data_IF_753790142698
#
_entry.id   IF_753790142698
#
_cell.length_a   1.000
_cell.length_b   1.000
_cell.length_c   1.000
_cell.angle_alpha   90.00
_cell.angle_beta   90.00
_cell.angle_gamma   90.00
#
_symmetry.space_group_name_H-M   'P 1'
#
loop_
_entity.id
_entity.type
_entity.pdbx_description
1 polymer ?
#
# COMPACT_ATOMS: atom_id res chain seq x y z
N UNK A 1 -21.76 -13.07 5.59
CA UNK A 1 -20.60 -13.20 4.56
C UNK A 1 -19.60 -12.03 5.21
N UNK A 2 -18.56 -12.65 5.08
CA UNK A 2 -17.26 -12.05 5.67
C UNK A 2 -16.93 -10.84 4.51
N UNK A 3 -16.27 -9.93 5.30
CA UNK A 3 -15.23 -8.91 4.61
C UNK A 3 -13.62 -9.61 3.92
N UNK A 4 -13.25 -9.40 2.57
CA UNK A 4 -12.57 -9.54 2.53
C UNK A 4 -11.29 -9.18 3.12
N UNK A 5 -10.10 -10.36 3.62
CA UNK A 5 -8.56 -9.73 4.47
C UNK A 5 -8.45 -8.55 3.89
N UNK A 6 -8.38 -7.97 3.00
CA UNK A 6 -7.43 -6.95 2.20
C UNK A 6 -8.37 -5.98 2.56
N UNK A 7 -9.55 -5.60 2.75
CA UNK A 7 -10.13 -4.83 3.15
C UNK A 7 -10.35 -4.43 4.34
N UNK A 8 -10.09 -5.81 5.11
CA UNK A 8 -9.88 -5.25 6.40
C UNK A 8 -8.38 -4.26 7.00
N UNK A 9 -7.49 -4.72 6.22
CA UNK A 9 -6.16 -4.17 6.26
C UNK A 9 -6.48 -2.45 6.10
N UNK A 10 -6.73 -2.57 4.44
CA UNK A 10 -6.85 -1.40 3.77
C UNK A 10 -7.92 -0.12 4.73
N UNK A 11 -8.94 -0.80 5.19
CA UNK A 11 -9.59 0.06 6.65
C UNK A 11 -8.92 0.68 7.61
N UNK A 12 -8.18 -0.71 8.28
CA UNK A 12 -7.22 -0.23 9.20
C UNK A 12 -6.06 0.86 8.46
N UNK A 13 -5.25 0.91 7.50
CA UNK A 13 -4.35 1.72 6.69
C UNK A 13 -5.26 3.47 7.08
N UNK A 14 -6.60 2.95 6.58
CA UNK A 14 -7.19 4.74 6.61
C UNK A 14 -7.21 5.01 7.59
N UNK A 15 -7.23 4.26 9.15
CA UNK A 15 -7.44 5.20 9.96
C UNK A 15 -6.04 5.61 11.00
N UNK A 16 -4.78 5.15 10.02
CA UNK A 16 -3.49 5.39 10.11
C UNK A 16 -3.81 7.12 9.54
N UNK A 17 -3.13 8.40 10.19
CA UNK A 17 -2.92 9.23 9.30
C UNK A 17 -1.55 8.73 8.01
N UNK A 18 -1.63 8.61 8.06
CA UNK A 18 -0.85 7.80 6.89
C UNK A 18 0.07 9.34 6.27
N UNK A 19 -1.06 10.04 5.33
CA UNK A 19 -0.66 11.50 4.74
C UNK A 19 0.00 12.56 6.07
N UNK A 20 -0.47 12.39 7.11
CA UNK A 20 0.22 13.37 8.19
C UNK A 20 1.65 12.78 7.96
N UNK A 21 2.09 11.67 8.12
CA UNK A 21 3.16 11.19 7.86
C UNK A 21 4.57 11.59 6.85
N UNK A 22 3.50 11.53 5.99
CA UNK A 22 4.09 11.81 4.64
C UNK A 22 4.35 13.25 4.71
N UNK A 23 3.37 14.10 4.83
CA UNK A 23 3.31 15.55 4.91
C UNK A 23 4.83 15.68 5.92
N UNK A 24 5.18 15.25 6.89
CA UNK A 24 6.22 15.70 8.67
C UNK A 24 7.32 15.17 7.96
N UNK A 25 7.87 14.04 6.98
CA UNK A 25 9.15 13.98 6.56
C UNK A 25 9.09 14.43 5.08
N UNK A 26 8.52 14.77 3.88
CA UNK A 26 8.51 15.20 2.85
C UNK A 26 8.58 14.52 1.91
N UNK A 27 8.03 12.73 2.35
CA UNK A 27 7.82 11.44 1.97
C UNK A 27 8.03 11.31 0.22
N UNK A 28 6.86 12.65 -0.41
CA UNK A 28 6.42 11.73 -1.77
C UNK A 28 7.13 13.35 -2.56
N UNK A 29 8.13 13.91 -1.88
CA UNK A 29 8.83 15.46 -2.53
C UNK A 29 9.20 15.15 -4.35
N UNK A 30 9.89 13.88 -4.11
CA UNK A 30 10.99 13.39 -5.04
C UNK A 30 9.86 12.39 -5.83
N UNK A 31 8.55 11.90 -5.30
CA UNK A 31 8.02 10.89 -6.04
C UNK A 31 6.91 11.37 -6.93
N UNK A 32 7.05 11.32 -8.68
CA UNK A 32 6.01 11.64 -9.57
C UNK A 32 5.01 11.43 -9.00
N UNK A 33 4.85 9.99 -9.57
CA UNK A 33 3.58 9.21 -9.62
C UNK A 33 3.34 7.90 -8.73
N UNK A 34 4.59 7.62 -7.88
CA UNK A 34 4.23 6.43 -7.04
C UNK A 34 4.32 7.02 -5.63
N UNK A 35 3.02 7.53 -5.08
CA UNK A 35 3.31 8.29 -3.47
C UNK A 35 3.24 6.86 -2.25
N UNK A 36 3.62 7.18 -1.45
CA UNK A 36 3.88 6.54 -0.39
C UNK A 36 2.73 5.55 0.00
N UNK A 37 0.89 6.04 0.31
CA UNK A 37 -0.27 5.04 0.65
C UNK A 37 0.22 4.40 -0.34
N UNK A 38 0.07 4.58 -2.17
CA UNK A 38 0.29 3.81 -2.63
C UNK A 38 1.12 2.49 -2.76
N UNK A 39 2.39 3.09 -2.98
CA UNK A 39 3.33 2.27 -2.63
C UNK A 39 3.31 0.94 -1.22
N UNK A 40 2.81 1.57 -0.31
CA UNK A 40 2.14 0.54 1.39
C UNK A 40 1.09 -0.47 1.05
N UNK A 41 -0.15 0.53 0.16
CA UNK A 41 -1.10 -0.58 -0.48
C UNK A 41 -0.91 -1.66 -1.30
N UNK A 42 0.24 -1.23 -2.56
CA UNK A 42 0.55 -2.50 -3.39
C UNK A 42 1.93 -3.22 -2.43
N UNK A 43 2.64 -2.96 -1.66
CA UNK A 43 3.63 -3.67 -0.76
C UNK A 43 2.70 -5.11 -0.09
N UNK A 44 1.50 -4.63 0.73
CA UNK A 44 1.22 -5.01 1.49
C UNK A 44 -0.35 -6.53 0.48
N UNK A 45 -0.14 -5.89 -0.83
CA UNK A 45 -1.12 -6.39 -1.40
C UNK A 45 -0.24 -7.74 -1.54
N UNK A 46 1.02 -7.36 -2.46
CA UNK A 46 1.77 -8.40 -2.66
C UNK A 46 2.68 -9.88 -1.91
N UNK A 47 2.65 -9.16 -0.10
CA UNK A 47 2.80 -9.94 0.44
C UNK A 47 1.84 -10.93 0.44
N UNK A 48 0.06 -10.59 0.87
CA UNK A 48 -0.89 -11.17 1.18
C UNK A 48 -1.27 -11.98 0.14
N UNK A 49 -0.82 -12.05 -0.90
CA UNK A 49 -0.88 -12.55 -2.29
C UNK A 49 -0.60 -13.82 -2.06
N UNK A 50 0.87 -13.48 -1.49
CA UNK A 50 1.97 -15.19 -1.81
C UNK A 50 2.56 -14.74 -3.43
N UNK A 51 2.71 -13.62 -3.92
CA UNK A 51 4.02 -13.66 -4.80
C UNK A 51 4.99 -12.99 -4.31
N UNK A 52 5.76 -13.84 -3.93
CA UNK A 52 7.39 -13.89 -3.63
C UNK A 52 8.13 -13.08 -4.87
N UNK A 53 7.59 -12.65 -5.42
CA UNK A 53 8.45 -11.22 -6.44
C UNK A 53 7.91 -10.42 -7.14
N UNK A 54 8.37 -9.52 -7.74
CA UNK A 54 7.91 -8.19 -8.08
C UNK A 54 7.32 -8.91 -9.44
N UNK A 55 7.87 -9.92 -10.10
CA UNK A 55 7.73 -10.38 -11.55
C UNK A 55 6.61 -11.24 -11.70
N UNK A 56 5.88 -11.77 -10.84
CA UNK A 56 4.78 -12.47 -10.81
C UNK A 56 3.41 -11.34 -10.60
N UNK A 57 3.24 -10.25 -10.10
CA UNK A 57 2.47 -9.01 -10.16
C UNK A 57 2.15 -7.91 -11.26
N UNK A 58 3.90 -8.33 -12.32
CA UNK A 58 3.70 -7.82 -13.70
C UNK A 58 2.97 -8.28 -15.00
N UNK A 59 3.46 -9.95 -14.75
CA UNK A 59 2.53 -10.38 -15.75
C UNK A 59 1.48 -10.64 -15.89
N UNK A 60 0.49 -9.93 -16.17
CA UNK A 60 -1.31 -9.54 -15.93
C UNK A 60 -1.65 -8.65 -17.32
#
# INVERSE_FOLDING_TARGET
>A
MGQPIFKQVVNLIEKVNISSIVRSYDSDRYYKAFKSRTHLITMLFGILSRCDSMTETCEG
#
